data_IF_394149623222
#
_entry.id   IF_394149623222
#
_cell.length_a   1.000
_cell.length_b   1.000
_cell.length_c   1.000
_cell.angle_alpha   90.00
_cell.angle_beta   90.00
_cell.angle_gamma   90.00
#
_symmetry.space_group_name_H-M   'P 1'
#
loop_
_entity.id
_entity.type
_entity.pdbx_description
1 polymer ?
#
# COMPACT_ATOMS: atom_id res chain seq x y z
N UNK A 1 17.99 7.04 -14.60
CA UNK A 1 16.90 7.09 -15.00
C UNK A 1 15.93 5.89 -14.09
N UNK A 2 16.55 4.66 -13.88
CA UNK A 2 16.77 3.80 -12.83
C UNK A 2 16.42 4.61 -11.38
N UNK A 3 17.54 4.72 -11.17
CA UNK A 3 17.79 5.22 -9.96
C UNK A 3 16.86 6.54 -9.96
N UNK A 4 16.99 7.37 -10.56
CA UNK A 4 16.04 8.88 -10.03
C UNK A 4 14.27 8.46 -9.88
N UNK A 5 13.63 7.23 -10.46
CA UNK A 5 12.48 6.78 -10.19
C UNK A 5 12.49 6.04 -9.19
N UNK A 6 13.24 5.76 -8.62
CA UNK A 6 13.96 4.73 -6.76
C UNK A 6 13.20 6.40 -6.11
N UNK A 7 14.50 7.34 -6.37
CA UNK A 7 14.56 8.11 -5.55
C UNK A 7 13.24 9.17 -5.36
N UNK A 8 12.22 8.99 -6.71
CA UNK A 8 11.01 10.13 -6.58
C UNK A 8 10.23 9.04 -5.91
N UNK A 9 9.95 7.69 -6.01
CA UNK A 9 9.31 6.72 -5.19
C UNK A 9 9.58 7.08 -3.27
N UNK A 10 10.74 7.39 -3.35
CA UNK A 10 11.15 7.14 -1.88
C UNK A 10 11.14 8.88 -1.42
N UNK A 11 10.96 10.05 -1.97
CA UNK A 11 10.52 10.87 -2.02
C UNK A 11 8.74 11.05 -1.87
N UNK A 12 8.21 10.27 -2.75
CA UNK A 12 6.50 10.04 -2.58
C UNK A 12 5.61 9.75 -1.24
N UNK A 13 6.60 8.32 -0.94
CA UNK A 13 6.43 7.80 0.50
C UNK A 13 6.41 8.88 1.63
N UNK A 14 7.69 9.97 1.38
CA UNK A 14 7.71 10.76 2.25
C UNK A 14 6.55 11.91 2.47
N UNK A 15 6.25 12.57 0.97
CA UNK A 15 5.07 13.20 1.07
C UNK A 15 3.64 12.92 1.37
N UNK A 16 3.36 11.80 1.24
CA UNK A 16 2.23 11.02 1.81
C UNK A 16 2.31 10.75 3.18
N UNK A 17 2.87 10.61 3.75
CA UNK A 17 3.43 10.52 5.33
C UNK A 17 2.86 11.95 6.04
N UNK A 18 3.58 13.13 5.25
CA UNK A 18 3.38 14.40 5.34
C UNK A 18 2.21 14.64 5.48
N UNK A 19 1.05 14.27 4.25
CA UNK A 19 -0.42 14.95 4.03
C UNK A 19 -0.87 14.14 4.80
N UNK A 20 -0.76 12.85 5.40
CA UNK A 20 -1.38 11.87 6.71
C UNK A 20 -1.64 12.61 7.89
N UNK A 21 -0.15 13.17 7.85
CA UNK A 21 0.36 13.98 9.42
C UNK A 21 -0.19 15.36 9.46
N UNK A 22 -0.71 15.86 8.52
CA UNK A 22 -0.88 17.43 8.24
C UNK A 22 0.40 18.27 8.57
N UNK A 23 1.49 17.40 7.70
CA UNK A 23 2.49 18.27 7.68
C UNK A 23 3.30 18.69 6.08
N UNK A 24 2.60 18.80 5.11
CA UNK A 24 2.63 18.91 3.70
C UNK A 24 3.13 20.29 3.47
N UNK A 25 2.43 20.60 3.86
CA UNK A 25 2.94 22.47 3.98
C UNK A 25 4.92 22.59 3.79
N UNK A 26 4.97 21.71 5.01
CA UNK A 26 6.66 21.76 5.47
C UNK A 26 7.60 21.37 3.43
N UNK A 27 6.75 20.58 2.81
CA UNK A 27 7.32 19.85 1.94
C UNK A 27 6.83 20.28 0.83
N UNK A 28 6.75 22.02 0.36
CA UNK A 28 5.84 22.37 -0.55
C UNK A 28 7.10 22.14 -2.04
N UNK A 29 8.20 22.86 -1.45
CA UNK A 29 9.17 22.36 -2.48
C UNK A 29 9.49 21.13 -3.48
N UNK A 30 9.42 20.18 -2.60
CA UNK A 30 9.63 19.06 -2.76
C UNK A 30 8.65 17.90 -3.73
N UNK A 31 7.08 18.39 -3.07
CA UNK A 31 5.99 18.63 -4.12
C UNK A 31 6.36 19.17 -5.80
N UNK A 32 6.64 20.03 -5.76
CA UNK A 32 6.95 20.77 -6.70
C UNK A 32 7.81 19.73 -7.90
N UNK A 33 8.49 19.95 -6.98
CA UNK A 33 9.88 18.98 -7.95
C UNK A 33 9.86 17.86 -8.05
N UNK A 34 8.86 16.96 -7.60
CA UNK A 34 8.16 15.82 -7.92
C UNK A 34 7.35 16.25 -8.87
N UNK A 35 6.44 16.62 -8.56
CA UNK A 35 5.67 16.92 -9.97
C UNK A 35 5.97 17.31 -11.46
N UNK A 36 7.24 18.00 -11.22
CA UNK A 36 7.44 18.51 -12.38
C UNK A 36 8.87 17.28 -12.99
N UNK A 37 9.02 16.44 -11.93
CA UNK A 37 9.61 15.20 -12.42
C UNK A 37 8.98 14.16 -13.15
N UNK A 38 7.97 13.43 -12.61
CA UNK A 38 6.79 12.82 -13.43
C UNK A 38 6.53 13.44 -14.84
N UNK A 39 6.17 14.60 -14.71
CA UNK A 39 5.51 15.47 -15.50
C UNK A 39 6.16 15.52 -17.35
N UNK A 40 7.58 15.07 -16.89
CA UNK A 40 8.51 14.97 -17.83
C UNK A 40 8.19 13.47 -19.03
N UNK A 41 7.88 12.80 -18.05
CA UNK A 41 7.43 11.53 -18.63
C UNK A 41 5.89 10.70 -18.36
N UNK A 42 5.21 11.68 -19.10
CA UNK A 42 3.73 11.60 -18.79
C UNK A 42 3.28 10.00 -19.03
N UNK A 43 3.62 9.43 -20.62
CA UNK A 43 3.32 8.20 -21.19
C UNK A 43 3.97 6.81 -20.41
N UNK A 44 4.98 7.60 -19.09
CA UNK A 44 5.22 6.43 -18.25
C UNK A 44 4.93 6.20 -17.04
N UNK A 45 4.06 5.01 -17.11
CA UNK A 45 3.13 4.36 -15.74
C UNK A 45 3.60 4.40 -14.65
N UNK A 46 4.62 4.29 -14.10
CA UNK A 46 4.90 4.67 -12.73
C UNK A 46 5.08 6.53 -12.54
N UNK A 47 5.17 7.39 -13.56
CA UNK A 47 5.20 8.98 -13.47
C UNK A 47 3.77 9.10 -13.29
N UNK A 48 2.69 8.24 -14.38
CA UNK A 48 1.35 8.53 -14.08
C UNK A 48 0.67 8.06 -12.62
N UNK A 49 1.17 7.07 -12.13
CA UNK A 49 0.85 6.69 -10.73
C UNK A 49 1.01 7.51 -9.82
N UNK A 50 2.54 8.25 -9.91
CA UNK A 50 3.41 9.00 -8.89
C UNK A 50 2.54 10.24 -8.96
N UNK A 51 2.26 10.91 -10.21
CA UNK A 51 1.38 11.56 -10.02
C UNK A 51 -0.12 12.17 -9.60
N UNK A 52 -0.88 11.06 -10.00
CA UNK A 52 -2.04 10.34 -9.45
C UNK A 52 -1.97 10.62 -7.66
N UNK A 53 -0.61 9.91 -6.88
CA UNK A 53 -0.74 9.95 -5.75
C UNK A 53 -0.42 10.99 -5.25
N UNK A 54 0.75 12.10 -6.18
CA UNK A 54 1.01 13.48 -5.36
C UNK A 54 -0.21 14.25 -5.93
N UNK A 55 -0.98 14.25 -6.47
CA UNK A 55 -2.27 15.05 -6.48
C UNK A 55 -3.45 14.69 -5.61
N UNK A 56 -3.56 13.30 -4.86
CA UNK A 56 -4.14 13.08 -3.97
C UNK A 56 -3.79 13.42 -2.51
N UNK A 57 -2.01 13.58 -2.35
CA UNK A 57 -1.79 14.18 -1.24
C UNK A 57 -2.37 15.67 -1.33
N UNK A 58 -2.36 16.20 -1.78
CA UNK A 58 -2.50 17.51 -1.82
C UNK A 58 -3.90 17.99 -1.64
N UNK A 59 -4.98 16.77 -2.07
CA UNK A 59 -6.24 16.91 -1.98
C UNK A 59 -6.35 16.47 -0.15
N UNK A 60 -5.69 15.53 0.14
CA UNK A 60 -5.96 14.69 1.88
C UNK A 60 -5.70 15.81 2.24
N UNK A 61 -4.15 16.27 1.95
CA UNK A 61 -4.07 17.84 3.41
C UNK A 61 -4.75 18.96 3.06
N UNK A 62 -5.76 19.24 1.90
CA UNK A 62 -6.64 20.46 2.28
C UNK A 62 -7.93 19.70 2.34
N UNK A 63 -8.11 19.05 2.47
CA UNK A 63 -9.54 18.75 3.12
C UNK A 63 -9.50 18.26 4.80
N UNK A 64 -8.33 18.14 5.40
CA UNK A 64 -7.99 17.56 6.69
C UNK A 64 -8.75 16.39 6.93
N UNK A 65 -9.27 15.62 6.01
CA UNK A 65 -9.42 14.61 6.18
C UNK A 65 -8.21 13.31 6.28
N UNK A 66 -8.99 12.74 7.10
CA UNK A 66 -8.26 11.01 7.05
C UNK A 66 -8.49 10.47 5.69
N UNK A 67 -8.70 10.69 4.15
CA UNK A 67 -9.23 9.71 3.32
C UNK A 67 -8.84 8.00 3.13
N UNK A 68 -8.00 7.83 4.47
CA UNK A 68 -7.85 6.62 4.68
C UNK A 68 -5.96 6.51 3.98
N UNK A 69 -5.05 6.12 4.64
CA UNK A 69 -4.07 5.27 4.73
C UNK A 69 -2.84 5.61 5.66
N UNK A 70 -2.21 4.71 5.55
CA UNK A 70 -1.51 3.49 5.48
C UNK A 70 -1.72 2.20 6.02
N UNK A 71 -2.34 2.52 7.68
CA UNK A 71 -2.35 1.72 9.19
C UNK A 71 -3.94 1.58 10.09
N UNK A 72 -4.70 2.43 9.39
CA UNK A 72 -6.12 2.51 10.25
C UNK A 72 -7.14 1.08 9.77
N UNK A 73 -7.11 0.05 10.46
CA UNK A 73 -8.20 -0.94 10.75
C UNK A 73 -8.50 -0.08 11.87
N UNK A 74 -9.82 0.09 12.13
CA UNK A 74 -10.74 -0.45 13.18
C UNK A 74 -11.88 0.94 13.25
N UNK A 75 -13.01 0.18 13.02
CA UNK A 75 -14.42 -0.18 13.45
C UNK A 75 -15.31 1.34 12.92
N UNK A 76 -14.91 2.60 12.43
CA UNK A 76 -15.69 3.39 11.91
C UNK A 76 -16.34 3.03 10.78
N UNK A 77 -17.39 2.74 10.78
CA UNK A 77 -18.64 2.47 9.15
C UNK A 77 -17.29 3.80 8.37
N UNK A 78 -17.13 3.32 6.81
CA UNK A 78 -16.50 4.40 6.47
C UNK A 78 -17.98 5.49 5.94
N UNK A 79 -17.98 6.36 6.53
CA UNK A 79 -18.49 7.42 6.46
C UNK A 79 -18.38 7.70 5.16
N UNK A 80 -19.80 8.90 4.52
CA UNK A 80 -19.95 8.97 3.22
C UNK A 80 -18.89 10.34 3.53
N UNK A 81 -17.94 10.44 2.36
CA UNK A 81 -17.26 11.11 2.63
C UNK A 81 -17.90 12.59 2.24
N UNK A 82 -17.53 13.79 3.14
CA UNK A 82 -18.68 15.17 2.97
C UNK A 82 -17.79 15.51 1.83
N UNK A 83 -18.58 16.10 0.29
CA UNK A 83 -18.50 16.87 -0.67
C UNK A 83 -17.45 18.25 0.30
N UNK A 84 -17.04 18.55 -0.72
CA UNK A 84 -16.49 19.73 -0.14
C UNK A 84 -16.74 21.01 -0.61
N UNK A 85 -17.18 21.37 0.60
CA UNK A 85 -17.60 22.87 0.43
C UNK A 85 -17.26 23.95 -0.74
N UNK A 86 -15.72 23.93 -0.69
CA UNK A 86 -14.72 24.38 -1.40
C UNK A 86 -14.62 24.45 -2.85
N UNK A 87 -14.48 25.35 -3.87
CA UNK A 87 -14.01 24.96 -5.28
C UNK A 87 -12.12 24.61 -5.41
N UNK A 88 -11.67 25.02 -4.56
CA UNK A 88 -10.16 24.33 -4.78
C UNK A 88 -9.98 22.92 -3.73
N UNK A 89 -10.85 22.58 -3.28
CA UNK A 89 -10.91 20.63 -3.40
C UNK A 89 -11.64 20.08 -4.51
N UNK A 90 -12.68 20.63 -4.86
CA UNK A 90 -13.04 20.20 -6.26
C UNK A 90 -11.88 20.09 -7.08
N UNK A 91 -11.34 21.00 -7.34
CA UNK A 91 -10.43 20.86 -8.42
C UNK A 91 -8.97 19.92 -8.12
N UNK A 92 -9.11 20.28 -7.16
CA UNK A 92 -7.69 19.16 -6.38
C UNK A 92 -8.71 17.61 -6.71
N UNK A 93 -9.72 17.19 -6.70
CA UNK A 93 -10.22 16.25 -6.80
C UNK A 93 -10.61 15.91 -8.77
N UNK A 94 -11.10 16.95 -8.70
CA UNK A 94 -10.87 16.68 -10.53
C UNK A 94 -8.94 16.66 -10.98
N UNK A 95 -8.11 17.25 -10.37
CA UNK A 95 -6.70 16.52 -11.14
C UNK A 95 -6.57 15.30 -10.72
N UNK A 96 -6.57 14.48 -9.27
CA UNK A 96 -6.58 13.15 -9.19
C UNK A 96 -7.46 12.42 -9.87
N UNK A 97 -8.46 12.67 -10.57
CA UNK A 97 -9.47 12.01 -11.45
C UNK A 97 -8.56 12.38 -12.47
N UNK A 98 -8.21 13.17 -13.18
CA UNK A 98 -7.21 13.27 -14.76
C UNK A 98 -6.15 12.24 -14.59
N UNK A 99 -5.40 12.64 -13.91
CA UNK A 99 -4.53 11.55 -13.43
C UNK A 99 -4.54 10.11 -13.27
N UNK A 100 -5.54 9.86 -12.40
CA UNK A 100 -5.57 8.52 -12.42
C UNK A 100 -6.33 8.03 -13.75
N UNK A 101 -7.04 8.38 -14.07
CA UNK A 101 -7.56 8.05 -15.79
C UNK A 101 -6.45 7.84 -16.81
N UNK A 102 -5.60 8.66 -16.57
CA UNK A 102 -4.76 8.64 -17.70
C UNK A 102 -3.48 7.46 -17.07
N UNK A 103 -3.04 7.40 -15.85
CA UNK A 103 -2.61 6.05 -15.57
C UNK A 103 -3.26 4.63 -15.84
N UNK A 104 -4.49 4.64 -15.28
CA UNK A 104 -5.13 3.47 -15.73
C UNK A 104 -5.72 3.37 -17.23
N UNK A 105 -5.50 4.29 -17.98
CA UNK A 105 -4.91 4.11 -19.67
C UNK A 105 -3.38 3.78 -19.89
N UNK A 106 -2.92 3.92 -19.33
CA UNK A 106 -1.10 3.08 -19.36
C UNK A 106 -1.56 1.47 -18.89
N UNK A 107 -2.10 1.84 -17.66
CA UNK A 107 -2.08 0.57 -16.82
C UNK A 107 -3.43 -0.04 -16.04
N UNK A 108 -3.87 -0.57 -17.03
CA UNK A 108 -5.40 -1.49 -17.28
C UNK A 108 -5.58 -2.01 -15.64
N UNK A 109 -4.36 -2.45 -15.20
CA UNK A 109 -4.36 -3.43 -13.80
C UNK A 109 -3.97 -2.76 -12.41
N UNK A 110 -3.84 -1.40 -12.57
CA UNK A 110 -3.78 0.00 -11.43
C UNK A 110 -4.72 -0.19 -10.78
N UNK A 111 -4.82 -1.14 -9.75
CA UNK A 111 -5.68 -1.17 -8.82
C UNK A 111 -6.02 0.12 -7.86
N UNK A 112 -4.34 0.55 -7.99
CA UNK A 112 -4.09 2.26 -6.77
C UNK A 112 -5.08 3.12 -7.65
N UNK A 113 -4.66 3.24 -8.53
CA UNK A 113 -5.50 4.41 -9.41
C UNK A 113 -6.61 4.39 -9.59
N UNK A 114 -7.00 3.17 -9.98
CA UNK A 114 -8.72 2.97 -9.92
C UNK A 114 -9.34 3.27 -8.09
N UNK A 115 -8.66 3.01 -7.08
CA UNK A 115 -8.95 3.36 -5.35
C UNK A 115 -9.05 4.64 -5.50
N UNK A 116 -8.00 5.64 -5.81
CA UNK A 116 -7.58 6.93 -5.71
C UNK A 116 -8.83 7.89 -6.39
N UNK A 117 -9.30 7.41 -7.96
CA UNK A 117 -9.95 7.75 -8.54
C UNK A 117 -11.34 7.60 -8.17
N UNK A 118 -12.22 6.67 -7.06
CA UNK A 118 -13.42 5.96 -6.47
C UNK A 118 -13.16 6.97 -5.37
N UNK A 119 -12.47 7.38 -4.57
CA UNK A 119 -12.16 8.61 -3.14
C UNK A 119 -12.11 10.28 -4.27
N UNK A 120 -11.85 10.43 -5.13
CA UNK A 120 -11.95 11.71 -5.63
C UNK A 120 -13.44 11.78 -6.47
N UNK A 121 -14.00 10.83 -6.80
CA UNK A 121 -15.43 11.21 -6.86
C UNK A 121 -15.83 11.07 -6.08
N UNK A 122 -16.26 9.87 -5.19
CA UNK A 122 -16.67 10.26 -3.66
C UNK A 122 -16.93 11.56 -2.93
N UNK A 123 -15.68 11.95 -2.98
CA UNK A 123 -15.80 13.97 -2.58
C UNK A 123 -16.39 14.24 -3.43
N UNK A 124 -16.51 13.89 -4.67
CA UNK A 124 -17.10 15.36 -5.94
C UNK A 124 -18.62 14.98 -5.59
N UNK A 125 -19.13 13.92 -4.71
CA UNK A 125 -20.73 14.02 -4.91
C UNK A 125 -21.10 12.54 -6.01
N UNK A 126 -20.43 12.33 -6.45
CA UNK A 126 -20.46 11.66 -7.98
C UNK A 126 -20.70 10.04 -7.54
N UNK A 127 -21.54 9.69 -6.68
CA UNK A 127 -21.61 8.39 -6.34
C UNK A 127 -21.73 7.19 -7.29
N UNK A 128 -22.06 7.23 -8.54
CA UNK A 128 -22.11 6.38 -9.60
C UNK A 128 -20.70 6.01 -10.29
N UNK A 129 -20.23 7.50 -10.15
CA UNK A 129 -18.58 6.98 -10.91
C UNK A 129 -17.84 6.75 -9.78
N UNK A 130 -17.87 7.06 -8.71
CA UNK A 130 -17.14 6.27 -7.28
C UNK A 130 -17.45 4.92 -7.53
N UNK A 131 -18.59 4.09 -7.77
CA UNK A 131 -19.07 3.19 -7.21
C UNK A 131 -18.22 2.07 -8.66
N UNK A 132 -18.32 3.05 -9.80
CA UNK A 132 -17.69 2.18 -10.67
C UNK A 132 -16.18 1.97 -10.79
N UNK A 133 -15.15 2.97 -9.90
CA UNK A 133 -13.82 2.78 -9.76
C UNK A 133 -13.36 2.45 -8.45
N UNK A 134 -14.01 2.15 -7.64
CA UNK A 134 -14.12 1.10 -6.54
C UNK A 134 -14.13 -0.37 -7.08
N UNK A 135 -15.79 -0.65 -7.67
CA UNK A 135 -15.94 -2.54 -8.06
C UNK A 135 -14.50 -2.30 -9.59
N UNK A 136 -13.36 -1.47 -10.04
CA UNK A 136 -12.12 -1.66 -10.76
C UNK A 136 -11.31 -2.30 -9.11
N UNK A 137 -11.11 -1.31 -8.26
CA UNK A 137 -9.89 -1.65 -7.43
C UNK A 137 -10.69 -2.89 -6.96
N UNK A 138 -11.70 -3.55 -6.29
CA UNK A 138 -12.22 -4.85 -6.00
C UNK A 138 -11.93 -5.68 -6.81
N UNK A 139 -12.42 -5.73 -8.09
CA UNK A 139 -12.09 -6.69 -9.15
C UNK A 139 -10.30 -6.92 -9.48
N UNK A 140 -9.94 -6.19 -8.90
CA UNK A 140 -8.19 -6.37 -9.18
C UNK A 140 -7.52 -6.71 -8.12
N UNK A 141 -8.13 -6.22 -6.44
CA UNK A 141 -7.79 -6.95 -5.60
C UNK A 141 -9.02 -7.22 -4.47
N UNK A 142 -9.46 -8.04 -4.62
CA UNK A 142 -10.82 -8.57 -3.77
C UNK A 142 -10.53 -8.46 -2.35
N UNK A 143 -9.14 -8.52 -1.86
CA UNK A 143 -8.91 -8.01 -0.38
C UNK A 143 -8.92 -6.91 -0.02
N UNK A 144 -8.58 -6.12 -0.71
CA UNK A 144 -8.79 -4.40 -0.27
C UNK A 144 -10.30 -3.87 0.27
N UNK A 145 -9.86 -3.87 1.80
CA UNK A 145 -11.19 -3.99 2.41
C UNK A 145 -11.91 -2.80 2.66
N UNK A 146 -10.49 -1.44 2.04
CA UNK A 146 -10.90 -0.44 2.22
C UNK A 146 -11.98 0.01 0.79
N UNK A 147 -11.55 -0.09 -0.25
CA UNK A 147 -12.26 -0.36 -1.76
C UNK A 147 -14.00 -1.08 -1.53
N UNK A 148 -13.89 -2.41 -0.80
CA UNK A 148 -14.65 -3.20 -0.48
C UNK A 148 -15.82 -2.34 0.30
N UNK A 149 -15.61 -1.92 1.38
CA UNK A 149 -16.45 -0.99 2.74
C UNK A 149 -17.10 -0.05 1.63
N UNK A 150 -16.08 0.71 1.14
CA UNK A 150 -16.66 1.86 -0.09
C UNK A 150 -17.43 1.48 -0.77
N UNK A 151 -16.98 0.60 -1.81
CA UNK A 151 -18.62 0.45 -2.16
C UNK A 151 -19.44 -0.16 -2.07
N UNK A 152 -19.26 -0.92 -0.76
CA UNK A 152 -20.64 -1.64 0.12
C UNK A 152 -21.42 -0.20 0.45
N UNK A 153 -20.85 0.68 0.84
CA UNK A 153 -21.70 1.68 1.13
C UNK A 153 -21.85 2.61 0.24
N UNK A 154 -21.51 2.88 -0.84
CA UNK A 154 -21.93 3.40 -1.78
C UNK A 154 -23.57 2.69 -2.56
N UNK A 155 -23.48 1.34 -2.62
CA UNK A 155 -24.22 0.61 -3.46
C UNK A 155 -25.41 -0.22 -2.48
N UNK A 156 -25.19 0.19 -1.60
CA UNK A 156 -25.97 -1.24 0.08
C UNK A 156 -25.78 -2.38 -0.76
N UNK A 157 -25.03 -2.73 -1.11
CA UNK A 157 -24.87 -4.19 -1.72
C UNK A 157 -23.73 -4.97 -1.18
N UNK A 158 -23.34 -5.84 -0.85
CA UNK A 158 -22.38 -7.13 -0.28
C UNK A 158 -21.34 -7.39 -1.88
N UNK A 159 -20.23 -7.07 -2.06
CA UNK A 159 -19.06 -7.10 -2.56
C UNK A 159 -18.95 -8.79 -2.70
N UNK A 160 -18.97 -9.20 -3.93
CA UNK A 160 -18.68 -10.47 -4.18
C UNK A 160 -17.43 -11.21 -3.65
N UNK A 161 -16.92 -11.88 -3.02
CA UNK A 161 -15.40 -12.31 -1.93
C UNK A 161 -15.66 -13.71 -2.92
N UNK A 162 -14.39 -13.57 -3.71
CA UNK A 162 -14.03 -15.39 -4.13
C UNK A 162 -13.46 -16.12 -3.25
N UNK A 163 -14.08 -17.82 -3.23
CA UNK A 163 -13.16 -18.55 -2.64
C UNK A 163 -12.16 -18.86 -2.93
N UNK A 164 -11.45 -18.76 -3.86
CA UNK A 164 -10.13 -18.50 -4.26
C UNK A 164 -9.28 -17.31 -4.21
N UNK A 165 -8.39 -17.56 -3.51
CA UNK A 165 -7.14 -16.02 -3.90
C UNK A 165 -7.12 -15.53 -5.34
N UNK A 166 -7.26 -14.55 -5.81
CA UNK A 166 -7.02 -14.58 -6.96
C UNK A 166 -6.02 -14.24 -7.12
N UNK A 167 -5.31 -14.29 -8.72
CA UNK A 167 -4.16 -14.22 -9.22
C UNK A 167 -3.47 -13.25 -8.92
N UNK A 168 -2.22 -12.51 -8.56
CA UNK A 168 -1.53 -11.22 -8.54
C UNK A 168 -1.92 -10.68 -10.20
N UNK A 169 -2.44 -9.59 -10.07
CA UNK A 169 -2.81 -8.44 -11.30
C UNK A 169 -2.22 -7.69 -11.27
N UNK A 170 -1.14 -7.48 -10.46
CA UNK A 170 0.04 -6.56 -10.70
C UNK A 170 1.04 -6.26 -12.31
N UNK A 171 0.99 -5.47 -13.03
CA UNK A 171 1.79 -5.79 -14.24
C UNK A 171 2.97 -6.06 -14.00
N UNK A 172 3.72 -6.28 -13.29
CA UNK A 172 5.39 -6.38 -12.87
C UNK A 172 5.59 -7.00 -11.39
N UNK A 173 6.42 -8.42 -11.78
CA UNK A 173 6.82 -9.10 -10.47
C UNK A 173 7.83 -8.36 -9.46
N UNK A 174 7.53 -8.98 -8.06
CA UNK A 174 8.34 -8.15 -6.82
C UNK A 174 7.94 -8.72 -5.98
N UNK A 175 8.68 -9.20 -4.82
CA UNK A 175 8.86 -9.06 -3.31
C UNK A 175 7.89 -7.89 -2.63
N UNK A 176 7.49 -8.74 -1.94
CA UNK A 176 7.12 -7.52 -0.15
C UNK A 176 8.60 -8.37 0.84
N UNK A 177 8.99 -7.64 1.78
CA UNK A 177 9.38 -8.52 2.68
C UNK A 177 8.59 -7.34 3.72
N UNK A 178 7.84 -8.32 4.61
CA UNK A 178 6.97 -6.92 5.83
C UNK A 178 7.53 -7.66 7.25
N UNK A 179 8.00 -6.97 8.02
CA UNK A 179 8.35 -6.94 9.49
C UNK A 179 7.29 -6.29 10.70
N UNK A 180 6.51 -6.95 11.34
CA UNK A 180 5.66 -6.47 12.53
C UNK A 180 6.25 -6.93 14.05
N UNK A 181 6.88 -5.86 14.42
CA UNK A 181 7.63 -5.93 15.74
C UNK A 181 6.81 -5.43 16.82
N UNK A 182 6.31 -5.90 18.01
CA UNK A 182 5.24 -5.27 19.45
C UNK A 182 6.31 -5.01 19.85
N UNK A 183 6.79 -3.99 20.82
CA UNK A 183 7.86 -3.90 22.22
C UNK A 183 6.94 -4.86 23.03
N UNK A 184 8.15 -5.20 24.51
CA UNK A 184 7.13 -5.91 25.19
C UNK A 184 6.44 -5.27 26.24
N UNK A 185 7.25 -3.90 26.47
CA UNK A 185 6.55 -3.16 27.32
C UNK A 185 5.85 -1.70 27.31
N UNK A 186 4.64 -1.88 26.02
CA UNK A 186 4.37 -0.57 25.48
C UNK A 186 3.70 -0.59 24.61
N UNK A 187 3.11 -1.62 23.89
CA UNK A 187 2.71 -2.40 22.59
C UNK A 187 3.05 -1.46 21.23
N UNK A 188 4.00 -0.29 21.29
CA UNK A 188 4.43 0.34 20.45
C UNK A 188 4.80 -0.64 19.33
N UNK A 189 4.65 -0.55 18.26
CA UNK A 189 4.44 -1.69 16.71
C UNK A 189 5.06 -0.60 16.00
N UNK A 190 6.42 -1.47 16.24
CA UNK A 190 6.62 -0.96 14.68
C UNK A 190 6.92 -2.09 13.35
N UNK A 191 6.95 -1.54 11.98
CA UNK A 191 6.31 -1.91 11.11
C UNK A 191 7.54 -1.36 10.32
N UNK A 192 8.18 -2.82 9.40
CA UNK A 192 9.28 -2.18 8.28
C UNK A 192 8.86 -2.76 7.00
N UNK A 193 8.54 -2.15 5.70
CA UNK A 193 8.58 -2.92 4.63
C UNK A 193 9.22 -2.68 3.52
N UNK A 194 9.60 -3.38 2.95
CA UNK A 194 10.09 -3.69 1.62
C UNK A 194 9.84 -4.34 0.31
N UNK A 195 9.59 -3.35 -0.27
CA UNK A 195 9.24 -3.83 -1.52
C UNK A 195 10.66 -3.51 -2.56
N UNK A 196 10.50 -4.84 -3.25
CA UNK A 196 12.30 -5.23 -4.06
C UNK A 196 11.77 -6.10 -4.94
N UNK A 197 12.84 -5.59 -6.60
CA UNK A 197 12.67 -6.97 -7.26
C UNK A 197 13.87 -7.48 -7.43
N UNK A 198 14.86 -7.27 -6.26
CA UNK A 198 16.08 -8.09 -5.68
C UNK A 198 16.07 -8.78 -4.86
N UNK A 199 15.69 -10.32 -4.95
CA UNK A 199 16.30 -11.01 -3.99
C UNK A 199 17.23 -10.99 -2.78
N UNK A 200 18.43 -10.85 -3.56
CA UNK A 200 19.51 -10.58 -2.65
C UNK A 200 19.41 -9.22 -1.44
N UNK A 201 18.84 -8.44 -2.14
CA UNK A 201 18.52 -7.37 -1.32
C UNK A 201 17.27 -7.30 -0.16
N UNK A 202 16.64 -8.58 -0.43
CA UNK A 202 15.29 -8.92 0.67
C UNK A 202 16.16 -9.92 1.18
N UNK A 203 16.68 -10.81 1.37
CA UNK A 203 17.43 -11.64 2.04
C UNK A 203 18.41 -10.42 3.35
N UNK A 204 19.19 -10.04 2.85
CA UNK A 204 20.03 -9.24 2.88
C UNK A 204 19.59 -8.23 4.00
N UNK A 205 17.99 -7.62 4.01
CA UNK A 205 17.41 -6.75 4.63
C UNK A 205 16.80 -7.90 5.97
N UNK A 206 16.33 -9.04 5.40
CA UNK A 206 15.99 -9.70 6.43
C UNK A 206 16.73 -10.35 7.69
N UNK A 207 18.07 -10.91 6.99
CA UNK A 207 19.28 -11.02 7.91
C UNK A 207 19.48 -9.73 8.85
N UNK A 208 19.32 -8.91 8.20
CA UNK A 208 19.69 -7.10 9.05
C UNK A 208 18.97 -7.41 10.25
N UNK A 209 17.61 -7.45 9.96
CA UNK A 209 16.50 -7.29 11.15
C UNK A 209 16.61 -8.13 12.13
N UNK A 210 17.11 -9.14 11.74
CA UNK A 210 17.06 -10.42 12.99
C UNK A 210 18.15 -9.77 13.44
N UNK A 211 19.85 -9.49 13.05
CA UNK A 211 20.69 -9.58 13.87
C UNK A 211 20.39 -8.05 15.14
N UNK A 212 19.59 -7.04 14.48
CA UNK A 212 19.45 -6.24 15.82
C UNK A 212 18.76 -6.81 16.80
N UNK A 213 18.39 -7.84 16.86
CA UNK A 213 18.15 -8.53 18.72
C UNK A 213 16.16 -8.31 18.41
N UNK A 214 15.90 -8.06 17.47
CA UNK A 214 14.75 -7.34 17.33
C UNK A 214 13.38 -8.72 17.17
N UNK A 215 14.41 -9.82 17.44
CA UNK A 215 13.68 -11.19 18.13
C UNK A 215 12.98 -11.50 19.10
N UNK A 216 13.25 -10.39 20.29
CA UNK A 216 13.18 -10.65 21.68
C UNK A 216 11.60 -9.70 21.83
N UNK A 217 10.67 -9.39 20.77
CA UNK A 217 9.14 -8.73 21.02
C UNK A 217 8.60 -9.95 21.11
N UNK A 218 7.59 -9.49 21.79
CA UNK A 218 6.55 -10.89 22.48
C UNK A 218 5.72 -10.79 21.08
N UNK A 219 5.23 -10.44 20.32
CA UNK A 219 4.76 -10.20 18.73
C UNK A 219 5.59 -10.28 17.85
N UNK A 220 5.58 -11.26 16.82
CA UNK A 220 6.32 -11.32 15.62
C UNK A 220 5.80 -11.53 14.40
N UNK A 221 5.54 -10.85 13.69
CA UNK A 221 4.99 -11.34 12.18
C UNK A 221 5.91 -11.03 11.10
N UNK A 222 6.45 -12.01 10.64
CA UNK A 222 7.67 -11.83 9.44
C UNK A 222 6.68 -12.58 8.57
N UNK A 223 6.70 -12.01 7.06
CA UNK A 223 6.55 -12.75 5.80
C UNK A 223 7.05 -11.95 4.57
N UNK A 224 7.80 -13.16 4.15
CA UNK A 224 7.70 -12.36 2.62
C UNK A 224 6.95 -12.90 1.62
N UNK A 225 6.47 -12.17 0.99
CA UNK A 225 5.46 -12.55 -0.96
C UNK A 225 6.30 -12.34 -1.37
N UNK A 226 6.17 -13.36 -2.22
CA UNK A 226 6.05 -13.05 -3.57
C UNK A 226 5.28 -12.99 -4.44
N UNK A 227 5.30 -12.10 -5.68
CA UNK A 227 4.06 -11.33 -6.33
C UNK A 227 4.38 -11.84 -7.67
N UNK A 228 3.94 -12.50 -8.50
CA UNK A 228 3.78 -12.57 -9.58
C UNK A 228 3.07 -12.38 -10.84
N UNK A 229 2.76 -11.68 -11.93
CA UNK A 229 1.97 -11.22 -12.74
C UNK A 229 0.95 -12.62 -13.13
N UNK A 230 -0.43 -12.98 -12.96
CA UNK A 230 -0.86 -13.83 -13.27
C UNK A 230 -0.79 -15.25 -12.34
N UNK A 231 -0.14 -15.68 -11.19
CA UNK A 231 -0.04 -16.34 -10.38
C UNK A 231 -0.19 -16.18 -9.21
N UNK A 232 -0.82 -16.80 -8.35
CA UNK A 232 -1.18 -16.83 -7.02
C UNK A 232 -0.20 -16.52 -6.06
N UNK A 233 -0.26 -15.34 -5.42
CA UNK A 233 0.76 -14.85 -4.60
C UNK A 233 0.79 -16.01 -3.46
N UNK A 234 2.65 -15.97 -3.40
CA UNK A 234 2.91 -17.17 -2.30
C UNK A 234 3.31 -16.37 -1.26
N UNK A 235 3.41 -16.46 0.00
CA UNK A 235 3.78 -16.24 1.07
C UNK A 235 4.70 -17.42 2.02
N UNK A 236 5.54 -16.69 2.43
CA UNK A 236 6.34 -17.68 3.39
C UNK A 236 6.85 -16.79 4.60
N UNK A 237 6.21 -17.22 5.95
CA UNK A 237 6.44 -17.06 7.26
C UNK A 237 8.24 -17.25 7.96
N UNK A 238 8.75 -16.40 8.01
CA UNK A 238 10.05 -16.22 8.49
C UNK A 238 10.84 -17.07 9.99
N UNK A 239 9.49 -16.43 10.76
CA UNK A 239 9.52 -17.04 11.70
C UNK A 239 9.92 -18.80 11.87
N UNK A 240 8.97 -19.62 10.42
CA UNK A 240 9.75 -21.20 10.18
C UNK A 240 11.03 -21.30 9.84
N UNK A 241 11.73 -20.42 9.75
CA UNK A 241 13.26 -20.68 9.42
C UNK A 241 14.07 -20.17 10.05
N UNK A 242 13.63 -19.82 11.48
CA UNK A 242 14.58 -19.61 12.49
C UNK A 242 15.53 -20.36 13.03
N UNK A 243 17.06 -20.29 13.20
CA UNK A 243 17.59 -21.18 13.76
C UNK A 243 18.26 -20.83 15.24
N UNK A 244 18.62 -21.16 15.60
CA UNK A 244 19.72 -21.22 17.15
C UNK A 244 20.90 -21.36 16.71
N UNK A 245 21.33 -19.74 16.66
CA UNK A 245 22.98 -19.67 16.53
C UNK A 245 23.64 -20.13 17.98
N UNK A 246 25.13 -20.11 17.59
CA UNK A 246 25.87 -21.08 19.34
C UNK A 246 25.96 -19.58 19.99
N UNK A 247 25.97 -18.19 18.93
CA UNK A 247 26.10 -17.17 19.91
C UNK A 247 24.97 -16.70 20.58
N UNK A 248 23.52 -17.73 20.17
CA UNK A 248 22.38 -17.00 21.17
C UNK A 248 21.53 -15.71 20.72
N UNK A 249 21.58 -15.70 18.88
CA UNK A 249 21.35 -14.43 18.27
C UNK A 249 20.74 -15.96 17.47
N UNK A 250 18.85 -15.62 16.81
CA UNK A 250 18.86 -16.35 15.61
C UNK A 250 19.10 -15.55 14.25
N UNK A 251 19.32 -16.98 13.87
CA UNK A 251 19.77 -16.65 12.65
C UNK A 251 18.93 -17.05 11.28
N UNK A 252 18.60 -16.76 10.25
CA UNK A 252 17.34 -17.44 9.36
C UNK A 252 18.39 -18.27 8.14
N UNK A 253 17.50 -19.86 8.18
CA UNK A 253 17.62 -20.50 7.21
C UNK A 253 17.40 -20.65 6.12
N UNK A 254 17.63 -19.73 5.18
CA UNK A 254 17.24 -19.53 3.61
C UNK A 254 17.29 -21.33 2.64
N UNK A 255 17.03 -21.80 3.35
CA UNK A 255 16.86 -23.38 2.55
C UNK A 255 15.54 -23.57 2.51
N UNK A 256 14.76 -23.62 3.93
CA UNK A 256 13.65 -23.65 4.05
C UNK A 256 12.27 -22.43 3.58
N UNK A 257 12.94 -21.13 3.35
CA UNK A 257 12.23 -19.89 2.74
C UNK A 257 12.30 -20.49 1.16
N UNK A 258 11.16 -20.55 0.36
CA UNK A 258 10.56 -20.39 -0.82
C UNK A 258 10.96 -18.82 -1.52
N UNK A 259 11.77 -18.56 -2.29
CA UNK A 259 11.61 -17.16 -3.02
C UNK A 259 12.24 -17.75 -4.50
N UNK A 260 11.07 -17.86 -5.34
CA UNK A 260 11.57 -18.19 -6.38
C UNK A 260 11.67 -17.30 -7.32
N UNK A 261 12.33 -17.58 -8.13
CA UNK A 261 13.05 -15.72 -9.52
C UNK A 261 12.30 -15.53 -9.89
N UNK A 262 11.97 -14.19 -9.70
CA UNK A 262 10.93 -12.93 -10.56
C UNK A 262 11.12 -13.51 -11.86
N UNK A 263 9.79 -13.31 -12.40
CA UNK A 263 9.80 -13.15 -14.19
C UNK A 263 9.02 -11.89 -14.51
N UNK A 264 10.12 -11.98 -15.75
CA UNK A 264 9.19 -10.61 -16.45
C UNK A 264 8.28 -10.22 -16.63
N UNK A 265 7.78 -9.26 -16.91
CA UNK A 265 7.98 -7.90 -16.35
C UNK A 265 8.59 -8.10 -15.06
N UNK A 266 9.40 -7.12 -14.37
CA UNK A 266 9.98 -6.70 -13.09
C UNK A 266 9.02 -5.11 -13.01
N UNK A 267 8.37 -5.14 -11.65
CA UNK A 267 7.95 -3.92 -11.23
C UNK A 267 8.82 -2.60 -11.21
N UNK A 268 8.20 -1.87 -11.84
CA UNK A 268 9.74 -0.69 -12.08
C UNK A 268 9.68 0.28 -10.90
N UNK A 269 10.96 0.13 -10.74
CA UNK A 269 11.71 0.99 -9.95
C UNK A 269 11.14 2.65 -9.22
N UNK A 270 10.42 2.64 -8.35
CA UNK A 270 9.90 4.00 -7.52
C UNK A 270 8.29 3.59 -7.91
N UNK A 271 8.06 2.69 -8.60
CA UNK A 271 6.11 2.42 -8.78
C UNK A 271 6.01 1.84 -7.08
N UNK A 272 4.92 2.40 -7.11
CA UNK A 272 4.00 2.73 -5.92
C UNK A 272 3.08 1.31 -6.28
N UNK A 273 2.67 0.49 -5.58
CA UNK A 273 1.55 -1.15 -5.80
C UNK A 273 0.25 -0.77 -4.24
N UNK A 274 -0.43 -0.95 -5.02
CA UNK A 274 -1.66 -1.16 -3.76
C UNK A 274 -1.95 -2.91 -3.47
N UNK A 275 -1.77 -2.98 -2.13
CA UNK A 275 -1.72 -4.57 -2.01
C UNK A 275 -2.85 -4.76 -0.43
N UNK A 276 -3.68 -5.22 -0.70
CA UNK A 276 -5.08 -5.67 0.56
C UNK A 276 -4.93 -4.81 0.63
N UNK A 277 -5.40 -3.66 0.13
CA UNK A 277 -6.05 -1.74 0.95
C UNK A 277 -4.92 -1.08 1.30
N UNK A 278 -3.97 -1.42 1.25
CA UNK A 278 -2.69 -0.95 1.40
C UNK A 278 -1.84 -0.40 0.84
N UNK A 279 -1.28 0.96 0.63
CA UNK A 279 0.00 1.47 -0.74
C UNK A 279 1.68 0.99 -0.06
N UNK A 280 1.89 -0.24 -0.92
CA UNK A 280 3.17 -0.10 -0.49
C UNK A 280 4.13 0.81 -1.61
N UNK A 281 5.49 1.05 -1.22
CA UNK A 281 6.32 1.57 -1.97
C UNK A 281 7.67 1.56 -2.28
N UNK A 282 8.15 1.10 -3.49
CA UNK A 282 9.62 0.57 -3.53
C UNK A 282 10.26 1.07 -2.69
N UNK A 283 11.15 0.18 -2.23
CA UNK A 283 12.35 0.47 -1.26
C UNK A 283 11.78 -0.07 -0.18
N UNK A 284 12.46 0.41 1.04
CA UNK A 284 12.69 0.37 2.09
C UNK A 284 11.84 1.53 3.20
N UNK A 285 10.88 1.02 3.80
CA UNK A 285 9.80 1.82 4.78
C UNK A 285 9.86 1.43 6.14
N UNK A 286 10.08 2.51 7.22
CA UNK A 286 9.42 2.58 8.50
C UNK A 286 8.42 3.10 9.11
N UNK A 287 7.68 2.73 9.51
CA UNK A 287 6.57 3.24 9.91
C UNK A 287 6.13 2.82 11.32
N UNK A 288 5.32 3.55 12.47
CA UNK A 288 4.38 3.07 13.49
C UNK A 288 3.04 2.39 13.22
N UNK A 289 3.16 1.35 13.70
CA UNK A 289 1.69 0.43 13.77
C UNK A 289 0.36 1.23 14.87
N UNK A 290 -0.28 2.66 14.41
CA UNK A 290 -1.09 2.54 15.77
C UNK A 290 -2.09 1.11 16.05
N UNK A 291 -2.12 1.55 17.28
CA UNK A 291 -3.03 0.38 18.06
C UNK A 291 -3.70 -0.19 17.43
N UNK A 292 -4.06 -1.49 16.53
CA UNK A 292 -4.70 -2.51 16.00
C UNK A 292 -5.94 -2.98 17.19
N UNK A 293 -6.71 -2.12 17.80
CA UNK A 293 -7.88 -2.70 18.52
C UNK A 293 -7.68 -3.67 18.42
N UNK A 294 -8.30 -5.13 18.90
CA UNK A 294 -7.70 -6.13 18.99
C UNK A 294 -8.80 -6.35 18.22
N UNK A 295 -8.78 -7.56 16.96
CA UNK A 295 -10.04 -8.35 16.36
C UNK A 295 -10.22 -9.34 17.13
N UNK A 296 -10.49 -8.93 18.21
CA UNK A 296 -10.97 -10.41 19.01
C UNK A 296 -12.00 -11.02 19.02
N UNK A 297 -13.00 -10.57 18.37
CA UNK A 297 -14.52 -10.86 18.36
C UNK A 297 -15.24 -11.58 17.18
N UNK A 298 -14.82 -11.89 16.26
CA UNK A 298 -14.95 -12.15 14.96
C UNK A 298 -15.30 -13.75 14.68
N UNK A 299 -14.64 -14.34 15.82
CA UNK A 299 -14.27 -16.33 15.25
C UNK A 299 -16.21 -16.63 16.50
N UNK A 300 -16.33 -15.55 17.42
CA UNK A 300 -17.50 -16.00 17.85
C UNK A 300 -19.26 -16.23 17.66
N UNK A 301 -19.18 -15.45 16.15
CA UNK A 301 -20.08 -15.28 15.61
C UNK A 301 -20.60 -16.79 14.59
N UNK A 302 -20.17 -17.79 14.60
CA UNK A 302 -20.21 -19.29 13.92
C UNK A 302 -20.80 -20.25 14.84
N UNK A 303 -21.27 -19.92 15.98
CA UNK A 303 -21.49 -21.15 16.93
C UNK A 303 -23.01 -20.18 17.86
N UNK A 304 -23.64 -20.35 16.92
CA UNK A 304 -25.27 -20.88 17.00
C UNK A 304 -26.25 -20.36 15.80
#
# INVERSE_FOLDING_TARGET
MPDDLRHAGELLYDIRTAAATGSLASKSGEVESLAAFYARTPDDATAAVGLTLLAMARLSAHVEHDLGEPFQAASSRYETLPAPDDEHARALAAEVVAHATHARGLDPNDNLSAFEQGLAHELRGERAQAADAYRTAVRLDPYDHPAVARLETLTGEEAERPDEDPPCTHAGAFYVLELVATAPEGGDQERVVLVSTDAAAVRAEADALFATGRHTYETLDYAIETHQPGEDSESDFLLMALDDAADGHPTLTWDDIDMPPLREPLLPPGRAVRENGEVLFFGRHVGEVAEKEEFDDMDDAFED
#
